data_IF_889890295886
#
_entry.id   IF_889890295886
#
_cell.length_a   1.000
_cell.length_b   1.000
_cell.length_c   1.000
_cell.angle_alpha   90.00
_cell.angle_beta   90.00
_cell.angle_gamma   90.00
#
_symmetry.space_group_name_H-M   'P 1'
#
loop_
_entity.id
_entity.type
_entity.pdbx_description
1 polymer ?
#
# COMPACT_ATOMS: atom_id res chain seq x y z
N UNK A 1 7.84 13.92 -9.97
CA UNK A 1 7.81 13.18 -10.53
C UNK A 1 7.62 11.50 -10.41
N UNK A 2 6.99 10.90 -11.70
CA UNK A 2 6.38 9.34 -11.22
C UNK A 2 7.08 8.56 -10.73
N UNK A 3 6.81 7.21 -9.70
CA UNK A 3 7.83 6.76 -8.98
C UNK A 3 7.56 5.62 -9.76
N UNK A 4 9.29 5.14 -10.21
CA UNK A 4 9.63 3.87 -10.60
C UNK A 4 9.70 2.83 -9.66
N UNK A 5 9.22 1.76 -9.68
CA UNK A 5 9.10 0.47 -8.67
C UNK A 5 10.07 0.54 -7.30
N UNK A 6 11.44 0.59 -8.14
CA UNK A 6 12.57 0.53 -6.81
C UNK A 6 11.92 1.95 -5.53
N UNK A 7 12.09 3.12 -5.99
CA UNK A 7 11.82 4.22 -5.47
C UNK A 7 10.52 4.47 -4.87
N UNK A 8 9.51 3.76 -5.30
CA UNK A 8 8.44 3.26 -4.43
C UNK A 8 8.20 2.72 -3.26
N UNK A 9 8.91 1.52 -3.27
CA UNK A 9 9.10 0.67 -2.86
C UNK A 9 10.16 0.88 -1.33
N UNK A 10 11.06 1.84 -1.65
CA UNK A 10 11.91 2.69 -0.91
C UNK A 10 11.22 3.68 -0.14
N UNK A 11 10.39 4.55 -0.92
CA UNK A 11 9.58 5.26 0.33
C UNK A 11 8.38 5.14 0.86
N UNK A 12 7.59 4.23 0.54
CA UNK A 12 6.20 3.84 0.90
C UNK A 12 6.29 2.52 1.98
N UNK A 13 7.53 1.79 2.03
CA UNK A 13 7.84 0.10 2.44
C UNK A 13 7.62 0.56 3.92
N UNK A 14 8.26 1.08 4.49
CA UNK A 14 8.22 2.04 5.97
C UNK A 14 7.19 2.20 6.46
N UNK A 15 6.70 3.01 5.78
CA UNK A 15 5.12 3.81 6.33
C UNK A 15 4.19 2.47 6.01
N UNK A 16 4.04 1.95 5.12
CA UNK A 16 3.22 0.63 5.27
C UNK A 16 3.20 -0.21 5.84
N UNK A 17 4.49 -0.55 6.25
CA UNK A 17 4.96 -1.35 7.56
C UNK A 17 4.63 -0.65 9.19
N UNK A 18 5.09 -0.12 9.28
CA UNK A 18 4.76 0.80 10.80
C UNK A 18 3.99 1.46 10.66
N UNK A 19 2.36 1.76 9.95
CA UNK A 19 1.92 2.43 10.19
C UNK A 19 0.22 1.40 10.01
N UNK A 20 0.53 0.78 8.90
CA UNK A 20 -0.63 -0.06 8.58
C UNK A 20 0.03 -1.84 8.68
N UNK A 21 0.76 -2.13 8.51
CA UNK A 21 1.18 -3.86 8.48
C UNK A 21 1.24 -4.46 10.08
N UNK A 22 2.03 -3.56 11.18
CA UNK A 22 1.48 -3.59 12.26
C UNK A 22 0.70 -4.05 13.01
N UNK A 23 -0.94 -3.43 12.09
CA UNK A 23 -2.37 -3.98 12.57
C UNK A 23 -2.69 -5.69 11.58
N UNK A 24 -2.10 -6.41 11.16
CA UNK A 24 -2.12 -7.21 10.48
C UNK A 24 -2.49 -8.42 11.48
N UNK A 25 -3.98 -8.86 10.99
CA UNK A 25 -4.69 -9.65 11.91
C UNK A 25 -4.01 -11.64 12.02
N UNK A 26 -3.21 -11.75 13.07
CA UNK A 26 -2.54 -12.71 13.22
C UNK A 26 -3.45 -13.85 13.80
N UNK A 27 -4.64 -13.82 14.07
CA UNK A 27 -6.08 -14.98 13.70
C UNK A 27 -6.27 -14.76 13.02
N UNK A 28 -6.72 -15.39 12.03
CA UNK A 28 -7.26 -15.52 10.53
C UNK A 28 -8.44 -16.04 10.39
N UNK A 29 -9.46 -15.24 10.57
CA UNK A 29 -10.94 -15.42 9.94
C UNK A 29 -11.20 -14.73 8.53
N UNK A 30 -11.06 -13.64 8.49
CA UNK A 30 -10.76 -12.93 7.02
C UNK A 30 -9.85 -11.69 6.98
N UNK A 31 -10.15 -11.41 5.35
CA UNK A 31 -8.90 -10.72 4.72
C UNK A 31 -9.20 -9.27 5.68
N UNK A 32 -7.95 -8.55 5.80
CA UNK A 32 -7.95 -7.15 6.12
C UNK A 32 -8.34 -6.30 5.11
N UNK A 33 -9.21 -6.37 4.44
CA UNK A 33 -9.48 -5.14 3.12
C UNK A 33 -9.38 -4.15 3.29
N UNK A 34 -9.92 -3.91 4.87
CA UNK A 34 -10.04 -1.70 5.46
C UNK A 34 -8.40 -1.50 5.41
N UNK A 35 -7.33 -2.90 5.25
CA UNK A 35 -5.84 -1.82 5.35
C UNK A 35 -5.82 -1.08 3.84
N UNK A 36 -6.66 -1.36 2.84
CA UNK A 36 -6.47 -0.28 1.56
C UNK A 36 -6.26 0.77 2.05
N UNK A 37 -7.76 1.50 3.06
CA UNK A 37 -7.37 2.48 3.20
C UNK A 37 -6.67 3.55 4.22
N UNK A 38 -6.08 2.23 4.96
CA UNK A 38 -5.08 2.80 5.70
C UNK A 38 -3.59 2.99 4.83
N UNK A 39 -3.42 2.32 3.64
CA UNK A 39 -2.54 2.55 2.65
C UNK A 39 -2.70 4.06 1.92
N UNK A 40 -3.62 4.03 1.40
CA UNK A 40 -4.51 5.18 0.67
C UNK A 40 -3.71 6.64 1.48
N UNK A 41 -4.28 6.36 2.47
CA UNK A 41 -3.90 7.99 3.68
C UNK A 41 -2.82 7.96 3.94
N UNK A 42 -2.40 6.80 4.01
CA UNK A 42 -0.45 7.30 4.61
C UNK A 42 0.29 7.40 3.59
N UNK A 43 0.26 6.99 2.28
CA UNK A 43 0.50 7.17 1.09
C UNK A 43 0.24 8.45 0.35
N UNK A 44 -0.96 9.03 0.86
CA UNK A 44 -0.82 10.82 0.76
C UNK A 44 -0.58 11.43 1.47
N UNK A 45 -0.29 11.22 3.50
CA UNK A 45 0.27 12.02 4.58
C UNK A 45 1.75 12.24 4.02
N UNK A 46 2.24 10.89 3.79
CA UNK A 46 3.90 10.80 3.18
C UNK A 46 4.21 11.29 1.79
N UNK A 47 3.50 12.31 1.06
CA UNK A 47 3.89 13.40 -0.06
C UNK A 47 3.10 12.74 -0.91
N UNK A 48 2.63 11.70 -1.28
CA UNK A 48 2.16 10.20 -2.37
C UNK A 48 0.97 11.45 -2.87
N UNK A 49 0.97 11.34 -4.23
CA UNK A 49 0.08 11.80 -5.08
C UNK A 49 -0.42 10.60 -5.36
N UNK A 50 -1.46 10.14 -5.54
CA UNK A 50 -1.85 8.88 -5.99
C UNK A 50 -3.24 9.36 -7.19
N UNK A 51 -3.01 9.29 -8.16
CA UNK A 51 -4.21 9.98 -9.16
C UNK A 51 -5.35 8.76 -9.41
N UNK A 52 -5.66 8.71 -8.14
CA UNK A 52 -7.02 7.78 -8.05
C UNK A 52 -7.94 7.73 -6.66
N UNK A 53 -9.28 8.00 -7.14
CA UNK A 53 -10.34 8.20 -5.65
C UNK A 53 -9.98 7.11 -4.46
N UNK A 54 -10.24 6.97 -3.39
CA UNK A 54 -10.29 6.07 -2.28
C UNK A 54 -10.77 4.51 -2.75
N UNK A 55 -11.75 4.81 -2.82
CA UNK A 55 -12.82 3.78 -3.69
C UNK A 55 -11.72 2.61 -4.47
N UNK A 56 -11.39 3.86 -5.62
CA UNK A 56 -10.76 3.03 -6.55
C UNK A 56 -9.41 2.42 -6.99
N UNK A 57 -9.08 3.19 -5.91
CA UNK A 57 -7.13 2.66 -5.05
C UNK A 57 -8.09 1.13 -4.40
N UNK A 58 -9.27 0.98 -3.61
CA UNK A 58 -9.20 -0.34 -2.80
C UNK A 58 -9.40 -1.34 -3.40
N UNK A 59 -10.32 -1.00 -4.86
CA UNK A 59 -10.76 -2.22 -5.47
C UNK A 59 -9.50 -2.76 -6.35
N UNK A 60 -8.05 -1.93 -6.67
CA UNK A 60 -7.11 -2.49 -7.45
C UNK A 60 -6.35 -3.51 -5.98
N UNK A 61 -6.45 -2.87 -4.91
CA UNK A 61 -5.36 -3.09 -3.30
C UNK A 61 -6.00 -4.70 -3.16
N UNK A 62 -7.54 -4.32 -2.45
CA UNK A 62 -8.21 -5.54 -2.21
C UNK A 62 -7.57 -6.81 -2.26
N UNK A 63 -7.99 -7.41 -3.43
CA UNK A 63 -7.64 -8.51 -3.97
C UNK A 63 -6.16 -9.01 -3.60
N UNK A 64 -5.56 -7.77 -3.77
CA UNK A 64 -4.09 -8.31 -2.39
C UNK A 64 -3.99 -8.62 -1.11
N UNK A 65 -4.63 -7.89 -0.74
CA UNK A 65 -5.04 -8.22 0.57
C UNK A 65 -5.36 -9.58 0.74
N UNK A 66 -6.36 -10.12 -0.09
CA UNK A 66 -6.62 -11.44 -0.10
C UNK A 66 -5.67 -12.55 -0.24
N UNK A 67 -4.97 -12.13 -1.24
CA UNK A 67 -4.26 -13.05 -1.63
C UNK A 67 -2.75 -13.18 -0.48
N UNK A 68 -2.54 -11.62 0.25
CA UNK A 68 -1.62 -12.08 0.89
C UNK A 68 -2.38 -12.75 2.14
N UNK A 69 -3.38 -12.42 2.70
CA UNK A 69 -4.52 -13.39 3.62
C UNK A 69 -3.79 -15.00 3.52
N UNK A 70 -4.30 -15.58 2.24
CA UNK A 70 -4.39 -16.91 1.98
C UNK A 70 -2.51 -17.13 2.02
N UNK A 71 -1.65 -16.40 1.82
CA UNK A 71 -0.39 -16.98 1.57
C UNK A 71 0.67 -16.47 3.07
N UNK A 72 0.45 -15.24 3.75
CA UNK A 72 0.71 -15.22 4.65
C UNK A 72 0.73 -16.23 6.18
N UNK A 73 2.05 -17.07 6.48
CA UNK A 73 1.64 -17.90 8.14
C UNK A 73 0.93 -17.23 9.15
N UNK A 74 0.61 -18.04 9.21
CA UNK A 74 -0.77 -17.98 10.53
C UNK A 74 0.70 -17.67 12.06
N UNK A 75 0.44 -16.17 12.50
CA UNK A 75 0.71 -15.64 13.42
C UNK A 75 2.11 -14.93 12.70
N UNK A 76 2.26 -14.67 11.45
CA UNK A 76 3.31 -13.74 10.72
C UNK A 76 2.59 -12.72 10.02
N UNK A 77 3.02 -11.62 9.97
CA UNK A 77 2.77 -10.43 9.13
C UNK A 77 3.73 -10.49 7.82
N UNK A 78 2.95 -9.88 6.29
CA UNK A 78 3.93 -10.29 4.99
C UNK A 78 4.88 -9.12 5.40
N UNK A 79 6.22 -9.41 4.19
CA UNK A 79 7.02 -8.43 4.63
C UNK A 79 6.55 -7.08 3.72
N UNK A 80 7.22 -6.11 4.40
CA UNK A 80 6.41 -4.73 3.86
C UNK A 80 6.97 -3.94 2.67
N UNK A 81 8.48 -4.74 2.10
CA UNK A 81 8.86 -4.24 1.12
C UNK A 81 8.09 -5.13 -0.14
N UNK A 82 7.74 -6.51 -0.01
CA UNK A 82 6.63 -7.18 -0.59
C UNK A 82 5.62 -6.47 -1.26
N UNK A 83 4.96 -6.10 -0.27
CA UNK A 83 3.40 -5.61 -0.23
C UNK A 83 3.82 -4.35 -1.06
N UNK A 84 4.67 -3.64 -0.52
CA UNK A 84 4.86 -2.10 -1.00
C UNK A 84 4.70 -2.10 -2.70
N UNK A 85 5.98 -3.33 -3.30
CA UNK A 85 6.13 -3.80 -4.49
C UNK A 85 4.62 -4.36 -5.17
N UNK A 86 3.92 -4.96 -4.31
CA UNK A 86 2.96 -5.71 -4.93
C UNK A 86 1.64 -4.67 -4.96
N UNK A 87 1.13 -3.22 -4.09
CA UNK A 87 0.33 -2.25 -4.35
C UNK A 87 1.64 -1.57 -5.88
N UNK A 88 2.57 -1.34 -6.03
CA UNK A 88 2.89 -0.47 -7.16
C UNK A 88 2.65 -1.16 -8.23
N UNK A 89 2.87 -2.55 -8.36
CA UNK A 89 2.60 -3.61 -9.94
C UNK A 89 1.37 -3.14 -9.90
N UNK A 90 -0.32 -3.38 -8.86
CA UNK A 90 -1.32 -3.37 -9.05
C UNK A 90 -1.99 -1.90 -9.50
N UNK A 91 -0.82 -0.78 -9.25
CA UNK A 91 -1.50 0.36 -9.48
C UNK A 91 -1.14 0.79 -11.09
N UNK A 92 0.05 0.34 -11.28
CA UNK A 92 0.38 0.40 -12.57
C UNK A 92 0.05 -0.24 -13.97
N UNK A 93 -1.02 -1.47 -13.19
CA UNK A 93 -1.59 -2.13 -14.17
C UNK A 93 -2.82 -1.93 -14.33
N UNK A 94 -3.55 -0.93 -13.06
CA UNK A 94 -4.57 -0.40 -12.98
C UNK A 94 -4.70 0.90 -13.75
N UNK A 95 -3.49 1.57 -14.79
CA UNK A 95 -3.28 3.03 -14.89
C UNK A 95 -3.00 3.84 -13.90
N UNK A 96 -2.98 3.71 -12.53
CA UNK A 96 -2.95 4.44 -11.27
C UNK A 96 -1.56 5.09 -11.42
N UNK A 97 -1.32 6.37 -11.37
CA UNK A 97 -0.08 6.88 -11.28
C UNK A 97 0.53 7.21 -9.88
N UNK A 98 1.01 7.09 -8.75
CA UNK A 98 1.77 7.62 -8.01
C UNK A 98 3.34 8.09 -8.14
N UNK A 99 2.74 9.56 -7.45
CA UNK A 99 4.09 10.42 -7.40
C UNK A 99 4.33 11.42 -6.23
N UNK A 100 5.41 11.75 -5.90
CA UNK A 100 5.88 12.43 -4.60
C UNK A 100 6.12 13.55 -5.07
N UNK A 101 5.12 14.38 -4.02
CA UNK A 101 5.32 16.03 -4.07
C UNK A 101 6.50 16.42 -3.60
N UNK A 102 7.22 17.34 -4.46
CA UNK A 102 8.50 18.46 -3.47
C UNK A 102 8.51 18.46 -2.55
N UNK A 103 9.40 18.55 -1.55
CA UNK A 103 9.25 18.68 -0.18
C UNK A 103 8.97 20.18 0.58
N UNK A 104 9.15 21.31 -0.50
CA UNK A 104 9.03 22.18 -0.11
C UNK A 104 7.28 22.98 -0.46
N UNK A 105 6.27 21.71 -0.23
CA UNK A 105 4.89 22.10 -0.92
C UNK A 105 4.31 22.95 0.67
N UNK A 106 4.00 23.38 1.15
CA UNK A 106 3.26 23.90 2.70
C UNK A 106 2.10 23.02 2.62
N UNK A 107 1.45 22.35 4.27
CA UNK A 107 0.22 21.85 3.97
C UNK A 107 -0.84 22.66 4.03
#
# INVERSE_FOLDING_TARGET
>A
MQLGRPAFVEHFAIVIGVQCLKRWPKRQRFAPTWMSGCFYQWMKISAGEIDASAERFAELIDPILEELHKTTPKGQTPERAIVAGMIYDRLAAGGVEVRIRPRDTPF
#
